data_IF_126137974951
#
_entry.id   IF_126137974951
#
_cell.length_a   1.000
_cell.length_b   1.000
_cell.length_c   1.000
_cell.angle_alpha   90.00
_cell.angle_beta   90.00
_cell.angle_gamma   90.00
#
_symmetry.space_group_name_H-M   'P 1'
#
loop_
_entity.id
_entity.type
_entity.pdbx_description
1 polymer ?
#
# COMPACT_ATOMS: atom_id res chain seq x y z
N UNK A 1 -27.61 -60.32 32.35
CA UNK A 1 -27.80 -59.24 32.76
C UNK A 1 -26.50 -58.33 32.84
N UNK A 2 -26.18 -57.41 31.61
CA UNK A 2 -25.00 -56.60 32.17
C UNK A 2 -25.10 -55.45 31.64
N UNK A 3 -24.65 -54.57 32.06
CA UNK A 3 -25.32 -52.82 32.66
C UNK A 3 -25.27 -51.87 31.66
N UNK A 4 -25.97 -51.08 30.91
CA UNK A 4 -26.02 -50.16 30.33
C UNK A 4 -25.15 -49.29 29.96
N UNK A 5 -24.21 -49.02 29.02
CA UNK A 5 -23.90 -47.59 28.09
C UNK A 5 -24.45 -46.84 28.36
N UNK A 6 -24.31 -45.52 28.82
CA UNK A 6 -24.70 -43.98 28.79
C UNK A 6 -23.85 -43.31 27.91
N UNK A 7 -24.87 -42.94 27.08
CA UNK A 7 -24.66 -42.05 25.69
C UNK A 7 -23.58 -40.35 25.79
N UNK A 8 -22.60 -40.15 25.58
CA UNK A 8 -22.26 -38.90 25.46
C UNK A 8 -22.69 -37.99 25.54
N UNK A 9 -22.20 -36.66 26.31
CA UNK A 9 -23.38 -35.36 25.89
C UNK A 9 -22.88 -34.36 25.27
N UNK A 10 -24.13 -34.08 24.00
CA UNK A 10 -24.26 -33.15 23.18
C UNK A 10 -23.10 -32.25 23.28
N UNK A 11 -22.82 -31.59 21.87
CA UNK A 11 -21.77 -30.35 22.08
C UNK A 11 -22.69 -29.31 22.79
N UNK A 12 -22.11 -28.80 23.61
CA UNK A 12 -22.35 -27.33 24.57
C UNK A 12 -22.19 -26.30 23.41
N UNK A 13 -22.59 -25.19 23.15
CA UNK A 13 -22.69 -23.78 22.73
C UNK A 13 -22.00 -22.85 23.05
N UNK A 14 -20.76 -22.32 22.09
CA UNK A 14 -20.05 -21.18 22.63
C UNK A 14 -20.06 -20.19 22.52
N UNK A 15 -20.43 -19.84 24.45
CA UNK A 15 -20.85 -18.87 24.93
C UNK A 15 -19.94 -17.21 23.86
N UNK A 16 -21.06 -16.35 23.66
CA UNK A 16 -20.50 -14.99 23.41
C UNK A 16 -19.17 -14.46 24.45
N UNK A 17 -18.26 -14.52 23.88
CA UNK A 17 -16.95 -13.56 24.10
C UNK A 17 -17.25 -12.34 23.45
N UNK A 18 -17.69 -10.69 24.38
CA UNK A 18 -18.09 -9.27 24.35
C UNK A 18 -16.06 -9.25 23.71
N UNK A 19 -16.83 -8.22 22.54
CA UNK A 19 -15.99 -7.71 21.75
C UNK A 19 -14.24 -6.94 22.76
N UNK A 20 -13.13 -6.99 22.46
CA UNK A 20 -12.14 -6.41 23.20
C UNK A 20 -12.53 -4.84 23.00
N UNK A 21 -12.66 -4.01 24.30
CA UNK A 21 -12.44 -2.87 23.99
C UNK A 21 -11.20 -2.33 23.41
N UNK A 22 -10.81 -1.23 22.51
CA UNK A 22 -9.60 -1.00 21.93
C UNK A 22 -9.31 0.05 23.19
N UNK A 23 -7.59 0.17 23.13
CA UNK A 23 -7.15 1.38 24.19
C UNK A 23 -7.09 2.71 23.28
N UNK A 24 -7.81 3.43 24.46
CA UNK A 24 -7.33 4.76 24.30
C UNK A 24 -6.43 5.36 23.86
N UNK A 25 -6.00 5.83 23.11
CA UNK A 25 -4.53 6.92 22.89
C UNK A 25 -4.44 8.05 23.07
N UNK A 26 -3.56 8.70 23.93
CA UNK A 26 -4.16 10.29 24.62
C UNK A 26 -3.44 11.11 23.38
N UNK A 27 -4.44 11.85 23.57
CA UNK A 27 -4.03 12.57 22.34
C UNK A 27 -3.19 14.04 22.31
N UNK A 28 -2.15 14.23 21.65
CA UNK A 28 -1.17 15.16 21.52
C UNK A 28 -1.88 16.60 20.79
N UNK A 29 -1.56 17.63 21.39
CA UNK A 29 -2.63 19.34 21.49
C UNK A 29 -1.82 19.76 20.56
N UNK A 30 -2.31 20.20 19.66
CA UNK A 30 -1.88 20.76 18.57
C UNK A 30 -3.34 21.00 17.60
N UNK A 31 -4.37 22.22 17.86
CA UNK A 31 -5.70 22.56 17.11
C UNK A 31 -5.35 22.84 16.21
N UNK A 32 -5.94 22.49 14.59
CA UNK A 32 -6.02 22.95 13.86
C UNK A 32 -7.18 24.86 13.98
N UNK A 33 -6.36 25.33 13.08
CA UNK A 33 -6.91 26.68 12.97
C UNK A 33 -8.04 26.65 11.85
N UNK A 34 -9.63 26.67 12.48
CA UNK A 34 -10.70 26.80 11.76
C UNK A 34 -10.88 28.20 11.05
N UNK A 35 -10.96 28.13 9.89
CA UNK A 35 -11.18 29.38 8.78
C UNK A 35 -12.36 28.52 8.17
N UNK A 36 -13.78 29.56 9.15
CA UNK A 36 -15.06 29.74 8.41
C UNK A 36 -14.97 30.49 7.52
N UNK A 37 -15.74 29.98 6.45
CA UNK A 37 -15.81 30.83 4.91
C UNK A 37 -16.32 30.09 3.93
N UNK A 38 -17.74 30.23 4.22
CA UNK A 38 -18.38 29.72 3.10
C UNK A 38 -18.48 30.21 1.53
N UNK A 39 -18.10 29.97 0.34
CA UNK A 39 -18.01 30.56 -0.98
C UNK A 39 -18.69 29.41 -1.65
N UNK A 40 -19.74 29.20 -1.93
CA UNK A 40 -20.32 28.61 -2.88
C UNK A 40 -19.20 28.99 -4.51
N UNK A 41 -18.25 28.42 -5.26
CA UNK A 41 -17.93 28.62 -6.46
C UNK A 41 -18.19 28.01 -7.32
N UNK A 42 -19.53 28.29 -8.12
CA UNK A 42 -19.95 28.14 -9.29
C UNK A 42 -19.28 28.85 -10.25
N UNK A 43 -18.01 28.02 -11.48
CA UNK A 43 -17.98 28.69 -12.37
C UNK A 43 -16.79 27.71 -12.96
N UNK A 44 -17.19 26.64 -14.64
CA UNK A 44 -16.41 26.65 -15.51
C UNK A 44 -15.69 27.67 -16.25
N UNK A 45 -14.34 28.07 -15.45
CA UNK A 45 -13.47 28.74 -16.02
C UNK A 45 -12.22 28.07 -15.86
N UNK A 46 -11.71 27.94 -17.11
CA UNK A 46 -9.62 27.87 -17.26
C UNK A 46 -9.51 29.43 -16.80
N UNK A 47 -8.81 29.28 -15.60
CA UNK A 47 -8.45 30.35 -14.65
C UNK A 47 -7.26 30.73 -15.69
N UNK A 48 -6.89 31.60 -16.20
CA UNK A 48 -5.50 32.85 -16.67
C UNK A 48 -4.41 31.93 -16.06
N UNK A 49 -3.15 31.88 -16.12
CA UNK A 49 -2.42 31.11 -15.73
C UNK A 49 -2.23 32.30 -15.05
N UNK A 50 -2.01 34.32 -15.12
CA UNK A 50 -1.44 34.93 -14.66
C UNK A 50 -2.22 35.24 -12.71
N UNK A 51 -3.05 34.65 -12.70
CA UNK A 51 -3.99 34.64 -11.69
C UNK A 51 -4.05 33.88 -10.58
N UNK A 52 -3.23 32.42 -10.86
CA UNK A 52 -3.08 31.57 -10.05
C UNK A 52 -2.01 31.97 -8.96
N UNK A 53 -2.54 31.39 -7.30
CA UNK A 53 -1.47 31.94 -6.51
C UNK A 53 0.25 31.58 -6.46
N UNK A 54 0.87 31.80 -6.14
CA UNK A 54 2.33 32.13 -6.44
C UNK A 54 2.67 30.30 -5.99
N UNK A 55 2.02 29.47 -4.84
CA UNK A 55 2.49 28.12 -5.01
C UNK A 55 2.00 27.31 -6.04
N UNK A 56 0.93 27.70 -6.72
CA UNK A 56 0.13 27.07 -8.10
C UNK A 56 0.79 27.41 -9.36
N UNK A 57 1.83 28.53 -9.53
CA UNK A 57 3.13 28.67 -10.51
C UNK A 57 3.95 27.74 -10.75
N UNK A 58 4.49 26.82 -9.33
CA UNK A 58 5.30 25.38 -9.43
C UNK A 58 4.39 24.01 -9.88
N UNK A 59 4.82 23.67 -10.80
CA UNK A 59 3.80 22.51 -11.22
C UNK A 59 4.13 20.90 -10.03
N UNK A 60 3.37 20.12 -9.75
CA UNK A 60 3.36 19.73 -8.56
C UNK A 60 4.38 18.36 -8.68
N UNK A 61 4.74 17.81 -7.59
CA UNK A 61 5.70 16.18 -7.53
C UNK A 61 4.62 15.41 -7.04
N UNK A 62 4.59 14.29 -7.84
CA UNK A 62 3.19 12.98 -7.53
C UNK A 62 3.91 12.10 -6.52
N UNK A 63 3.98 12.17 -5.33
CA UNK A 63 4.56 10.57 -4.65
C UNK A 63 3.78 9.73 -4.47
N UNK A 64 4.04 8.76 -4.78
CA UNK A 64 3.33 7.18 -4.98
C UNK A 64 4.16 6.44 -4.17
N UNK A 65 3.38 6.34 -2.82
CA UNK A 65 3.61 5.41 -1.49
C UNK A 65 3.75 3.83 -1.80
N UNK A 66 4.62 2.87 -1.19
CA UNK A 66 4.34 1.87 -1.25
C UNK A 66 3.05 0.73 -0.83
N UNK A 67 3.12 -0.14 -0.55
CA UNK A 67 1.93 -0.76 -0.34
C UNK A 67 1.90 -0.71 1.02
N UNK A 68 0.87 -0.21 1.67
CA UNK A 68 0.30 -0.30 3.21
C UNK A 68 -1.33 -0.13 2.99
N UNK A 69 -1.36 -0.01 4.59
CA UNK A 69 -3.36 0.24 4.61
C UNK A 69 -4.12 0.08 3.60
N UNK A 70 -4.25 0.42 2.02
CA UNK A 70 -4.64 0.83 1.33
C UNK A 70 -6.07 1.28 1.88
N UNK A 71 -7.02 2.14 1.75
CA UNK A 71 -8.00 2.65 2.67
C UNK A 71 -9.08 2.83 1.43
N UNK A 72 -10.37 1.68 1.32
CA UNK A 72 -11.13 1.84 0.39
C UNK A 72 -12.31 2.66 0.52
N UNK A 73 -12.40 2.92 1.48
CA UNK A 73 -13.88 3.75 2.52
C UNK A 73 -12.97 5.02 1.90
N UNK A 74 -12.07 5.67 2.22
CA UNK A 74 -11.38 6.93 1.37
C UNK A 74 -11.48 7.36 0.11
N UNK A 75 -10.87 6.34 -0.77
CA UNK A 75 -11.78 5.92 -1.95
C UNK A 75 -12.37 6.50 -2.37
N UNK A 76 -13.73 5.57 -2.00
CA UNK A 76 -15.33 5.86 -2.22
C UNK A 76 -15.31 7.06 -1.68
N UNK A 77 -15.26 7.16 -0.92
CA UNK A 77 -16.03 8.75 -0.23
C UNK A 77 -15.98 9.91 -0.82
N UNK A 78 -14.20 9.97 -1.22
CA UNK A 78 -13.39 11.12 -1.95
C UNK A 78 -13.96 10.65 -3.39
N UNK A 79 -14.37 9.60 -4.26
CA UNK A 79 -14.96 9.30 -5.45
C UNK A 79 -16.21 9.89 -5.74
N UNK A 80 -16.95 10.19 -4.61
CA UNK A 80 -18.55 10.22 -4.36
C UNK A 80 -18.59 12.03 -4.15
N UNK A 81 -17.67 12.24 -3.33
CA UNK A 81 -17.66 13.92 -3.50
C UNK A 81 -17.28 15.08 -4.35
N UNK A 82 -15.80 14.02 -5.43
CA UNK A 82 -15.08 14.93 -6.22
C UNK A 82 -15.40 13.98 -7.54
N UNK A 83 -15.83 15.41 -8.37
CA UNK A 83 -16.38 14.54 -9.78
C UNK A 83 -15.17 14.24 -10.83
N UNK A 84 -14.12 15.03 -10.39
CA UNK A 84 -12.51 15.09 -11.32
C UNK A 84 -12.18 13.72 -10.62
N UNK A 85 -11.99 13.15 -9.47
CA UNK A 85 -11.84 11.41 -8.89
C UNK A 85 -12.63 10.66 -9.49
N UNK A 86 -13.82 11.04 -9.73
CA UNK A 86 -14.70 9.75 -9.70
C UNK A 86 -15.14 9.21 -11.54
N UNK A 87 -14.98 10.55 -12.46
CA UNK A 87 -14.27 10.16 -13.38
C UNK A 87 -12.81 9.42 -13.65
N UNK A 88 -12.03 10.16 -13.18
CA UNK A 88 -10.93 9.55 -13.51
C UNK A 88 -10.57 7.88 -12.92
N UNK A 89 -11.40 7.66 -12.08
CA UNK A 89 -11.55 6.42 -11.35
C UNK A 89 -12.51 5.24 -12.15
N UNK A 90 -13.42 5.81 -12.69
CA UNK A 90 -13.99 5.06 -13.73
C UNK A 90 -12.64 4.49 -14.84
N UNK A 91 -12.52 5.55 -15.38
CA UNK A 91 -11.40 5.57 -16.81
C UNK A 91 -10.55 4.33 -16.46
N UNK A 92 -9.98 4.32 -15.30
CA UNK A 92 -8.41 3.42 -14.64
C UNK A 92 -9.11 2.42 -14.39
N UNK A 93 -10.00 2.00 -13.66
CA UNK A 93 -10.77 0.91 -13.42
C UNK A 93 -11.18 -0.10 -14.83
N UNK A 94 -11.39 0.89 -15.82
CA UNK A 94 -11.86 -0.16 -16.84
C UNK A 94 -11.05 -0.57 -17.25
N UNK A 95 -9.76 0.16 -17.31
CA UNK A 95 -8.46 -0.54 -17.72
C UNK A 95 -7.75 -1.51 -17.42
N UNK A 96 -7.86 -1.38 -15.73
CA UNK A 96 -7.40 -2.58 -14.73
C UNK A 96 -8.40 -3.80 -14.52
N UNK A 97 -9.83 -3.45 -15.04
CA UNK A 97 -10.81 -4.43 -15.08
C UNK A 97 -10.68 -5.11 -16.73
N UNK A 98 -9.93 -5.08 -17.15
CA UNK A 98 -9.60 -6.15 -18.56
C UNK A 98 -8.52 -6.73 -17.92
N UNK A 99 -7.62 -6.28 -17.00
CA UNK A 99 -6.31 -7.28 -16.81
C UNK A 99 -7.31 -7.91 -15.19
N UNK A 100 -7.77 -7.95 -14.33
CA UNK A 100 -9.23 -9.42 -13.73
C UNK A 100 -9.23 -9.84 -14.65
N UNK A 101 -10.20 -9.92 -15.64
CA UNK A 101 -10.33 -10.65 -17.12
C UNK A 101 -9.73 -11.22 -16.77
N UNK A 102 -8.55 -11.16 -17.74
CA UNK A 102 -6.75 -11.68 -18.10
C UNK A 102 -6.67 -12.64 -16.94
N UNK A 103 -6.89 -12.28 -15.81
CA UNK A 103 -6.10 -13.30 -14.81
C UNK A 103 -7.10 -14.04 -14.02
N UNK A 104 -8.27 -14.00 -14.41
CA UNK A 104 -9.38 -14.64 -14.00
C UNK A 104 -10.04 -14.05 -12.53
N UNK A 105 -9.89 -12.58 -12.04
CA UNK A 105 -10.26 -12.21 -10.82
C UNK A 105 -11.23 -11.21 -10.95
N UNK A 106 -12.29 -10.85 -10.07
CA UNK A 106 -13.63 -9.92 -9.77
C UNK A 106 -13.16 -8.62 -10.37
N UNK A 107 -13.65 -7.74 -11.16
CA UNK A 107 -14.16 -6.78 -11.98
C UNK A 107 -13.81 -5.47 -10.47
N UNK A 108 -12.76 -4.70 -10.42
CA UNK A 108 -12.38 -4.15 -9.24
C UNK A 108 -13.21 -2.39 -9.62
N UNK A 109 -13.68 -2.09 -10.65
CA UNK A 109 -14.54 -1.16 -11.05
C UNK A 109 -15.65 -0.80 -10.21
N UNK A 110 -16.43 -1.97 -11.01
CA UNK A 110 -18.03 -2.35 -9.93
C UNK A 110 -17.91 -2.29 -8.24
N UNK A 111 -17.02 -3.27 -8.40
CA UNK A 111 -17.08 -3.50 -6.73
C UNK A 111 -16.75 -2.40 -5.54
N UNK A 112 -15.50 -1.55 -5.97
CA UNK A 112 -14.96 -1.05 -5.01
C UNK A 112 -16.06 0.75 -5.47
N UNK A 113 -16.36 0.86 -6.42
CA UNK A 113 -17.11 2.30 -6.69
C UNK A 113 -18.56 2.14 -6.95
N UNK A 114 -19.26 0.38 -6.64
CA UNK A 114 -20.59 0.30 -6.81
C UNK A 114 -21.21 0.81 -5.40
N UNK A 115 -22.50 0.35 -5.12
CA UNK A 115 -23.64 1.08 -3.83
C UNK A 115 -23.04 0.48 -3.07
N UNK A 116 -22.51 -0.67 -2.97
CA UNK A 116 -21.70 -1.63 -1.53
C UNK A 116 -19.96 -2.13 -1.90
N UNK A 117 -19.32 -1.10 -1.20
CA UNK A 117 -18.11 -1.51 -1.67
C UNK A 117 -17.56 -2.59 -0.59
N UNK A 118 -16.32 -3.05 -0.77
CA UNK A 118 -15.77 -3.90 0.04
C UNK A 118 -15.52 -3.07 1.61
N UNK A 119 -15.23 -3.86 2.40
CA UNK A 119 -14.12 -3.24 3.41
C UNK A 119 -12.83 -3.42 3.43
N UNK A 120 -11.75 -2.76 3.80
CA UNK A 120 -10.75 -3.20 3.36
C UNK A 120 -10.39 -4.53 3.69
N UNK A 121 -10.63 -5.44 4.85
CA UNK A 121 -10.35 -6.81 5.13
C UNK A 121 -10.92 -7.47 3.81
N UNK A 122 -12.40 -7.46 3.56
CA UNK A 122 -12.81 -8.30 2.55
C UNK A 122 -11.63 -7.92 0.97
N UNK A 123 -11.55 -7.13 0.73
CA UNK A 123 -10.61 -7.24 0.15
C UNK A 123 -9.09 -7.73 0.00
N UNK A 124 -8.53 -7.31 1.22
CA UNK A 124 -7.31 -8.00 1.84
C UNK A 124 -7.10 -9.66 1.79
N UNK A 125 -8.42 -10.21 2.23
CA UNK A 125 -9.00 -11.87 1.72
C UNK A 125 -9.26 -11.93 0.70
N UNK A 126 -9.32 -11.34 -0.25
CA UNK A 126 -9.40 -11.95 -1.84
C UNK A 126 -8.24 -12.32 -2.16
N UNK A 127 -9.05 -13.23 -3.73
CA UNK A 127 -7.26 -13.76 -4.10
C UNK A 127 -6.13 -12.57 -4.41
N UNK A 128 -4.92 -13.70 -4.55
CA UNK A 128 -3.73 -13.00 -4.63
C UNK A 128 -3.80 -11.90 -5.57
N UNK A 129 -3.25 -10.62 -5.34
CA UNK A 129 -3.13 -9.51 -6.33
C UNK A 129 -4.74 -8.64 -6.51
N UNK A 130 -5.49 -9.08 -6.27
CA UNK A 130 -6.81 -8.44 -5.75
C UNK A 130 -6.19 -6.95 -5.20
N UNK A 131 -5.90 -7.05 -3.72
CA UNK A 131 -5.24 -5.78 -3.44
C UNK A 131 -4.50 -4.96 -3.70
N UNK A 132 -3.27 -5.44 -4.96
CA UNK A 132 -2.58 -4.65 -5.36
C UNK A 132 -3.15 -3.77 -6.73
N UNK A 133 -3.47 -4.34 -7.51
CA UNK A 133 -4.57 -4.00 -8.55
C UNK A 133 -5.17 -3.02 -7.95
N UNK A 134 -6.46 -2.92 -6.65
CA UNK A 134 -6.95 -2.05 -6.83
C UNK A 134 -6.08 -0.78 -6.11
N UNK A 135 -4.91 -1.18 -4.96
CA UNK A 135 -4.12 0.18 -4.77
C UNK A 135 -3.43 0.76 -6.31
N UNK A 136 -3.02 0.12 -6.84
CA UNK A 136 -2.36 0.13 -8.03
C UNK A 136 -3.74 1.32 -8.72
N UNK A 137 -4.45 0.92 -9.08
CA UNK A 137 -5.95 1.70 -9.58
C UNK A 137 -5.91 3.07 -8.94
N UNK A 138 -6.16 2.85 -7.73
CA UNK A 138 -6.13 3.80 -6.70
C UNK A 138 -5.41 5.49 -6.94
N UNK A 139 -4.08 4.49 -7.18
CA UNK A 139 -2.68 5.75 -7.47
C UNK A 139 -3.11 6.51 -9.00
N UNK A 140 -3.58 5.55 -10.11
CA UNK A 140 -3.56 6.16 -11.08
C UNK A 140 -4.68 6.78 -11.28
N UNK A 141 -5.74 6.67 -10.84
CA UNK A 141 -7.05 7.54 -10.57
C UNK A 141 -6.68 8.98 -9.78
N UNK A 142 -6.04 8.98 -8.70
CA UNK A 142 -5.84 10.06 -8.09
C UNK A 142 -4.52 10.91 -8.95
N UNK A 143 -3.64 10.75 -9.37
CA UNK A 143 -2.77 10.73 -10.09
C UNK A 143 -3.20 11.25 -11.60
N UNK A 144 -4.45 10.94 -11.78
CA UNK A 144 -5.05 11.28 -13.02
C UNK A 144 -5.99 12.51 -12.65
N UNK A 145 -6.49 12.52 -11.62
CA UNK A 145 -7.48 13.54 -11.00
C UNK A 145 -6.58 15.20 -10.39
N UNK A 146 -5.17 14.76 -10.02
CA UNK A 146 -4.43 15.65 -9.61
C UNK A 146 -4.06 16.73 -10.92
N UNK A 147 -3.69 16.03 -11.73
CA UNK A 147 -3.28 16.35 -12.91
C UNK A 147 -3.80 17.13 -13.79
N UNK A 148 -5.77 16.90 -13.69
CA UNK A 148 -6.84 17.45 -14.24
C UNK A 148 -7.00 19.06 -13.61
N UNK A 149 -6.63 18.46 -12.44
CA UNK A 149 -7.00 19.66 -11.87
C UNK A 149 -5.94 20.99 -11.32
N UNK A 150 -4.48 20.56 -11.51
CA UNK A 150 -3.10 21.20 -11.07
C UNK A 150 -1.98 21.17 -12.44
N UNK A 151 -2.34 19.86 -13.42
CA UNK A 151 -1.56 20.27 -14.66
C UNK A 151 -0.69 18.30 -14.21
N UNK A 152 -0.04 18.30 -15.50
CA UNK A 152 0.89 17.76 -15.44
C UNK A 152 2.10 17.64 -14.33
N UNK A 153 2.40 16.51 -13.68
CA UNK A 153 3.41 16.60 -12.54
C UNK A 153 5.03 17.33 -13.24
N UNK A 154 5.79 17.92 -12.36
CA UNK A 154 6.90 18.11 -12.41
C UNK A 154 8.23 17.00 -12.77
N UNK A 155 7.92 15.98 -11.86
CA UNK A 155 8.71 14.78 -11.64
C UNK A 155 7.23 13.68 -10.31
N UNK A 156 7.55 12.60 -10.55
CA UNK A 156 7.10 11.59 -9.84
C UNK A 156 8.31 10.95 -9.02
N UNK A 157 7.81 10.99 -7.82
CA UNK A 157 8.67 10.02 -6.57
C UNK A 157 7.83 8.20 -6.39
N UNK A 158 8.83 7.07 -6.62
CA UNK A 158 7.72 6.13 -6.45
C UNK A 158 8.49 5.40 -5.20
N UNK A 159 7.80 5.04 -4.21
CA UNK A 159 8.41 4.03 -3.19
C UNK A 159 8.07 2.68 -3.11
N UNK A 160 8.51 1.67 -3.33
CA UNK A 160 8.50 0.36 -3.11
C UNK A 160 7.52 -0.16 -4.50
N UNK A 161 6.07 -0.36 -3.92
CA UNK A 161 5.05 -0.93 -4.97
C UNK A 161 4.74 0.55 -5.63
N UNK A 162 4.56 1.45 -5.16
CA UNK A 162 4.43 2.73 -5.76
C UNK A 162 5.61 2.99 -7.00
N UNK A 163 6.72 2.73 -7.26
CA UNK A 163 7.30 2.77 -8.60
C UNK A 163 6.18 2.42 -9.86
N UNK A 164 5.76 1.39 -9.51
CA UNK A 164 4.45 0.99 -10.51
C UNK A 164 3.89 1.89 -11.20
N UNK A 165 3.27 2.67 -10.28
CA UNK A 165 2.32 3.29 -10.20
C UNK A 165 3.26 4.43 -11.01
N UNK A 166 4.14 5.32 -10.39
CA UNK A 166 5.00 5.96 -10.72
C UNK A 166 5.18 5.90 -12.24
N UNK A 167 5.69 4.82 -12.72
CA UNK A 167 6.22 4.81 -13.76
C UNK A 167 5.03 4.76 -15.09
N UNK A 168 4.13 4.33 -14.58
CA UNK A 168 2.86 3.82 -15.36
C UNK A 168 2.08 5.69 -15.24
N UNK A 169 2.27 6.36 -14.59
CA UNK A 169 1.99 7.83 -14.55
C UNK A 169 3.02 8.78 -15.48
N UNK A 170 4.17 8.32 -15.56
CA UNK A 170 5.28 9.20 -16.11
C UNK A 170 5.11 8.39 -17.79
N UNK A 171 3.95 7.62 -18.07
CA UNK A 171 3.86 6.72 -19.45
C UNK A 171 4.70 6.01 -19.78
N UNK A 172 5.96 5.33 -18.83
CA UNK A 172 6.29 4.27 -19.49
C UNK A 172 6.05 3.29 -19.59
N UNK A 173 4.93 2.68 -19.01
CA UNK A 173 4.06 1.88 -19.05
C UNK A 173 2.80 2.20 -19.69
N UNK A 174 1.60 1.28 -19.96
CA UNK A 174 0.29 0.98 -20.24
C UNK A 174 -0.50 1.09 -19.18
N UNK A 175 -1.71 1.52 -18.49
CA UNK A 175 -2.40 1.45 -17.30
C UNK A 175 -2.52 -0.36 -17.45
N UNK A 176 -2.72 -0.53 -18.37
CA UNK A 176 -2.95 -2.26 -18.10
C UNK A 176 -1.60 -3.06 -18.19
N UNK A 177 -0.37 -2.49 -19.00
CA UNK A 177 0.42 -3.12 -18.36
C UNK A 177 1.08 -3.12 -16.68
N UNK A 178 0.96 -1.27 -16.66
CA UNK A 178 1.10 -1.38 -15.29
C UNK A 178 0.34 -2.38 -14.09
N UNK A 179 -1.02 -2.53 -14.34
CA UNK A 179 -1.39 -3.27 -13.61
C UNK A 179 -1.34 -4.95 -13.91
N UNK A 180 -0.73 -5.50 -14.98
CA UNK A 180 -0.27 -6.20 -15.37
C UNK A 180 1.13 -7.06 -13.85
N UNK A 181 1.95 -6.24 -14.44
CA UNK A 181 3.39 -6.04 -13.22
C UNK A 181 2.69 -5.90 -11.73
N UNK A 182 1.43 -5.14 -11.44
CA UNK A 182 0.91 -4.78 -9.89
C UNK A 182 0.61 -6.02 -9.53
N UNK A 183 0.07 -7.13 -10.36
CA UNK A 183 -0.08 -8.37 -9.81
C UNK A 183 0.71 -9.22 -9.95
N UNK A 184 1.94 -9.33 -10.70
CA UNK A 184 2.67 -10.25 -11.19
C UNK A 184 4.02 -10.30 -9.91
N UNK A 185 3.91 -8.89 -9.44
CA UNK A 185 4.80 -8.69 -8.43
C UNK A 185 3.78 -9.61 -7.14
N UNK A 186 2.56 -9.28 -6.79
CA UNK A 186 1.87 -10.08 -5.51
C UNK A 186 2.14 -11.11 -5.77
N UNK A 187 2.08 -12.11 -7.13
CA UNK A 187 2.30 -12.94 -7.05
C UNK A 187 3.65 -13.45 -6.88
N UNK A 188 5.10 -12.67 -7.30
CA UNK A 188 6.27 -13.11 -6.68
C UNK A 188 6.53 -12.79 -5.36
N UNK A 189 5.85 -11.89 -4.25
CA UNK A 189 5.89 -11.85 -2.91
C UNK A 189 5.36 -13.13 -2.16
N UNK A 190 4.11 -13.79 -2.43
CA UNK A 190 4.11 -15.21 -2.20
C UNK A 190 4.99 -16.60 -1.48
N UNK A 191 6.17 -15.72 -2.42
CA UNK A 191 7.70 -16.92 -2.68
C UNK A 191 8.12 -15.97 -1.16
N UNK A 192 7.62 -15.79 -0.60
CA UNK A 192 8.58 -15.00 0.76
C UNK A 192 7.49 -14.38 1.79
N UNK A 193 6.86 -15.49 2.27
CA UNK A 193 6.05 -15.42 3.47
C UNK A 193 6.95 -14.76 4.91
N UNK A 194 5.96 -13.84 5.49
CA UNK A 194 6.42 -12.98 6.70
C UNK A 194 5.90 -12.27 7.07
N UNK A 195 6.38 -11.03 7.19
CA UNK A 195 5.50 -9.51 7.45
C UNK A 195 6.97 -8.22 7.71
N UNK A 196 6.27 -7.39 7.97
CA UNK A 196 6.99 -6.09 7.94
C UNK A 196 6.49 -5.28 9.34
N UNK A 197 7.78 -4.63 9.57
CA UNK A 197 7.52 -4.07 10.90
C UNK A 197 8.25 -2.80 10.80
N UNK A 198 7.50 -1.48 11.41
CA UNK A 198 7.66 -0.15 11.31
C UNK A 198 8.66 0.23 12.68
N UNK A 199 9.55 0.76 12.88
CA UNK A 199 10.24 1.08 14.11
C UNK A 199 10.48 2.69 13.84
N UNK A 200 10.26 3.32 14.83
CA UNK A 200 10.42 4.64 15.51
C UNK A 200 11.61 5.29 15.64
N UNK A 201 12.86 4.37 14.91
CA UNK A 201 13.96 5.00 15.08
C UNK A 201 14.97 4.77 13.67
N UNK A 202 16.23 5.71 14.15
CA UNK A 202 17.55 5.84 12.65
C UNK A 202 17.92 4.53 12.20
N UNK A 203 18.09 3.97 10.96
CA UNK A 203 18.79 2.96 10.83
C UNK A 203 19.56 2.16 11.82
N UNK A 204 20.59 3.14 12.24
CA UNK A 204 22.00 2.36 12.98
C UNK A 204 20.98 1.66 14.12
N UNK A 205 20.09 2.30 14.18
CA UNK A 205 19.38 1.76 15.43
C UNK A 205 18.52 0.56 15.77
N UNK A 206 17.94 0.34 14.34
CA UNK A 206 17.05 -0.55 13.86
C UNK A 206 18.23 -1.70 14.00
N UNK A 207 19.49 -1.68 12.88
CA UNK A 207 20.29 -2.56 12.92
C UNK A 207 21.18 -3.30 14.33
N UNK A 208 21.34 -2.43 15.03
CA UNK A 208 20.99 -2.89 17.04
C UNK A 208 20.73 -3.82 16.87
N UNK A 209 19.12 -3.08 17.41
CA UNK A 209 17.79 -3.91 17.67
C UNK A 209 18.13 -5.87 16.84
N UNK A 210 18.13 -5.40 15.26
CA UNK A 210 18.24 -6.99 15.05
C UNK A 210 19.51 -7.64 15.40
N UNK A 211 20.81 -7.13 16.02
CA UNK A 211 21.86 -7.88 16.74
C UNK A 211 21.38 -8.14 17.79
N UNK A 212 20.57 -7.49 19.02
CA UNK A 212 20.32 -7.77 20.25
C UNK A 212 19.45 -8.43 20.28
N UNK A 213 18.44 -8.23 19.23
CA UNK A 213 17.32 -9.90 18.98
C UNK A 213 17.84 -11.17 18.44
N UNK A 214 19.15 -11.09 18.02
CA UNK A 214 19.87 -12.28 16.97
C UNK A 214 19.33 -13.30 15.80
N UNK A 215 18.85 -11.87 15.02
CA UNK A 215 18.13 -12.07 14.31
C UNK A 215 18.71 -11.03 12.67
N UNK A 216 20.21 -10.94 12.87
CA UNK A 216 20.41 -9.65 12.11
C UNK A 216 21.49 -10.86 11.39
N UNK A 217 20.48 -10.58 9.98
CA UNK A 217 21.52 -11.48 8.68
C UNK A 217 22.23 -11.52 7.84
N UNK A 218 23.51 -12.06 7.60
CA UNK A 218 23.87 -11.59 6.51
C UNK A 218 23.95 -11.79 4.83
N UNK A 219 22.20 -11.90 5.26
CA UNK A 219 21.06 -11.36 3.88
C UNK A 219 21.14 -12.63 3.02
N UNK A 220 21.76 -13.64 3.34
CA UNK A 220 21.76 -14.97 3.12
C UNK A 220 20.90 -16.19 3.50
N UNK A 221 19.89 -15.54 4.75
CA UNK A 221 18.94 -16.77 5.71
C UNK A 221 17.99 -16.26 5.40
N UNK A 222 17.09 -17.18 4.80
CA UNK A 222 15.48 -16.95 5.33
C UNK A 222 15.05 -16.35 6.22
N UNK A 223 15.75 -17.15 7.85
CA UNK A 223 15.28 -16.82 8.77
C UNK A 223 15.72 -15.42 9.55
N UNK A 224 16.13 -14.57 8.71
CA UNK A 224 16.62 -12.94 9.39
C UNK A 224 15.61 -12.34 8.93
N UNK A 225 16.06 -11.21 9.79
CA UNK A 225 15.36 -9.60 9.46
C UNK A 225 16.31 -8.52 8.75
N UNK A 226 15.83 -8.23 7.99
CA UNK A 226 16.82 -6.47 7.51
C UNK A 226 16.16 -5.48 7.49
N UNK A 227 16.69 -4.63 7.26
CA UNK A 227 16.06 -3.22 6.77
C UNK A 227 15.90 -3.51 5.89
N UNK A 228 14.61 -3.00 5.65
CA UNK A 228 13.95 -3.05 4.09
C UNK A 228 13.51 -1.91 3.30
N UNK A 229 13.31 -0.64 4.27
CA UNK A 229 12.66 0.75 4.15
C UNK A 229 13.57 2.01 5.13
N UNK A 230 14.49 2.57 4.97
CA UNK A 230 14.77 3.96 5.46
C UNK A 230 13.76 4.88 5.08
N UNK A 231 12.84 5.09 5.39
CA UNK A 231 12.00 6.78 5.51
C UNK A 231 12.77 7.92 5.48
N UNK A 232 13.43 7.83 6.86
CA UNK A 232 14.00 9.27 7.07
C UNK A 232 14.64 8.83 8.64
N UNK A 233 14.94 10.06 8.92
CA UNK A 233 16.30 9.72 10.32
C UNK A 233 15.12 8.79 11.52
N UNK A 234 14.24 8.39 11.50
CA UNK A 234 13.02 8.68 12.77
C UNK A 234 12.61 7.34 12.41
N UNK A 235 12.70 6.86 11.41
CA UNK A 235 11.79 5.65 10.59
C UNK A 235 12.29 5.09 9.21
N UNK A 236 11.95 3.55 9.97
CA UNK A 236 12.65 2.44 9.05
C UNK A 236 11.58 1.57 8.89
N UNK A 237 11.72 0.63 8.45
CA UNK A 237 10.52 -0.72 8.36
C UNK A 237 11.42 -1.63 8.00
N UNK A 238 11.65 -2.48 9.11
CA UNK A 238 12.49 -3.80 8.98
C UNK A 238 11.60 -5.05 8.41
N UNK A 239 12.03 -6.00 7.51
CA UNK A 239 11.17 -7.20 6.89
C UNK A 239 11.96 -8.26 7.49
N UNK A 240 10.80 -9.30 7.55
CA UNK A 240 11.63 -10.89 7.68
C UNK A 240 10.36 -11.96 8.24
N UNK A 241 10.40 -12.85 8.75
CA UNK A 241 9.72 -14.09 9.60
C UNK A 241 9.09 -13.40 10.29
N UNK A 242 7.64 -13.72 10.66
CA UNK A 242 7.18 -13.52 11.84
C UNK A 242 7.35 -13.61 13.02
N UNK A 243 8.34 -14.59 13.34
CA UNK A 243 8.99 -15.51 14.69
C UNK A 243 9.86 -14.54 14.62
N UNK A 244 10.93 -13.75 13.70
CA UNK A 244 12.12 -13.03 14.15
C UNK A 244 11.71 -11.51 14.34
N UNK A 245 10.80 -11.35 13.44
CA UNK A 245 10.19 -10.19 13.81
C UNK A 245 9.77 -9.67 15.24
N UNK A 246 9.26 -10.94 15.77
CA UNK A 246 8.59 -10.46 16.91
C UNK A 246 9.78 -10.46 18.06
N UNK A 247 10.90 -11.24 17.65
CA UNK A 247 12.16 -10.79 18.95
C UNK A 247 12.72 -9.55 18.48
N UNK A 248 12.57 -8.69 17.77
CA UNK A 248 13.05 -7.38 17.13
C UNK A 248 11.81 -6.40 18.00
N UNK A 249 10.87 -6.97 17.78
CA UNK A 249 9.21 -6.08 18.11
C UNK A 249 9.32 -6.34 20.37
N UNK A 250 10.00 -6.94 20.85
CA UNK A 250 10.95 -7.10 22.40
C UNK A 250 11.54 -6.61 22.58
N UNK A 251 12.87 -6.49 21.58
CA UNK A 251 14.17 -5.47 21.80
C UNK A 251 13.71 -4.20 21.60
N UNK A 252 12.85 -3.80 20.91
CA UNK A 252 12.40 -2.33 20.61
C UNK A 252 11.77 -1.94 21.92
N UNK A 253 10.95 -2.59 22.58
CA UNK A 253 10.30 -2.22 23.82
C UNK A 253 10.55 -2.09 24.92
N UNK A 254 12.09 -2.95 25.04
CA UNK A 254 13.22 -2.58 26.27
C UNK A 254 13.54 -1.56 25.61
N UNK A 255 14.08 -0.81 25.19
CA UNK A 255 14.83 -0.10 24.42
C UNK A 255 13.64 1.43 24.23
N UNK A 256 12.09 1.04 24.48
CA UNK A 256 11.19 2.18 24.17
C UNK A 256 11.29 2.89 23.20
N UNK A 257 11.84 1.81 21.64
CA UNK A 257 11.50 2.35 20.35
C UNK A 257 9.87 1.71 19.78
N UNK A 258 9.27 3.22 19.58
CA UNK A 258 7.81 2.23 18.93
C UNK A 258 7.94 1.70 17.61
N UNK A 259 7.29 0.21 17.88
CA UNK A 259 7.03 -0.52 17.06
C UNK A 259 5.86 -0.91 16.54
N UNK A 260 5.68 -1.00 14.88
CA UNK A 260 4.21 -1.50 14.29
C UNK A 260 4.36 -2.58 13.65
N UNK A 261 3.74 -3.41 13.98
CA UNK A 261 3.71 -4.97 12.92
C UNK A 261 2.66 -3.75 11.49
N UNK A 262 3.13 -4.29 10.10
CA UNK A 262 2.10 -4.07 8.67
C UNK A 262 1.47 -5.08 8.66
N UNK A 263 0.34 -4.89 7.94
CA UNK A 263 -0.50 -5.76 7.76
C UNK A 263 -0.36 -6.52 6.51
N UNK A 264 0.88 -7.10 6.02
CA UNK A 264 1.36 -7.38 5.08
C UNK A 264 1.91 -8.92 5.18
N UNK A 265 1.13 -10.36 4.46
CA UNK A 265 1.53 -11.71 4.99
C UNK A 265 2.65 -11.93 4.33
N UNK A 266 3.83 -10.84 4.14
CA UNK A 266 4.97 -10.90 2.89
C UNK A 266 5.98 -10.36 3.55
N UNK A 267 7.52 -10.87 3.27
CA UNK A 267 8.86 -9.90 3.81
C UNK A 267 8.91 -9.22 2.11
N UNK A 268 8.48 -8.00 2.35
CA UNK A 268 9.06 -7.24 1.05
C UNK A 268 10.31 -6.61 0.95
N UNK A 269 10.72 -6.40 0.25
CA UNK A 269 12.66 -5.99 0.17
C UNK A 269 13.46 -7.14 0.94
N UNK A 270 13.20 -7.96 1.34
CA UNK A 270 13.91 -9.21 1.55
C UNK A 270 14.71 -10.45 0.76
N UNK A 271 16.13 -10.53 0.90
CA UNK A 271 17.20 -10.96 0.28
C UNK A 271 16.39 -12.14 -0.57
N UNK A 272 15.81 -12.74 -0.05
CA UNK A 272 15.15 -14.36 0.01
C UNK A 272 14.10 -14.22 -1.17
N UNK A 273 13.70 -12.72 -1.72
CA UNK A 273 12.79 -12.85 -3.03
C UNK A 273 14.18 -12.82 -4.37
N UNK A 274 15.26 -13.22 -4.03
CA UNK A 274 16.04 -13.20 -5.32
C UNK A 274 15.82 -13.75 -6.09
N UNK A 275 15.62 -14.91 -6.08
CA UNK A 275 14.62 -15.93 -7.47
C UNK A 275 13.49 -15.46 -8.13
N UNK A 276 11.91 -15.08 -7.42
CA UNK A 276 11.31 -14.50 -7.69
C UNK A 276 11.45 -13.30 -8.18
N UNK A 277 12.11 -12.57 -7.74
CA UNK A 277 12.38 -10.92 -8.35
C UNK A 277 13.68 -11.11 -9.70
N UNK A 278 14.06 -11.90 -9.81
CA UNK A 278 14.77 -12.23 -11.28
C UNK A 278 13.71 -12.49 -12.29
N UNK A 279 12.87 -13.65 -11.70
CA UNK A 279 11.55 -13.77 -12.86
C UNK A 279 10.46 -12.80 -12.49
N UNK A 280 10.16 -12.11 -12.20
CA UNK A 280 9.23 -10.50 -12.30
C UNK A 280 10.49 -9.70 -12.52
N UNK A 281 11.33 -9.80 -12.77
CA UNK A 281 12.40 -8.45 -13.40
C UNK A 281 12.08 -8.96 -15.12
N UNK A 282 11.85 -10.31 -15.22
CA UNK A 282 12.04 -10.81 -16.99
C UNK A 282 10.75 -10.59 -17.35
N UNK A 283 9.48 -11.19 -17.14
CA UNK A 283 7.97 -10.59 -17.04
C UNK A 283 8.06 -9.08 -17.01
N UNK A 284 8.08 -8.83 -16.64
CA UNK A 284 8.00 -6.71 -16.88
C UNK A 284 8.80 -6.36 -17.80
N UNK A 285 10.50 -6.81 -18.36
CA UNK A 285 11.52 -6.38 -19.06
C UNK A 285 10.37 -7.02 -20.64
N UNK A 286 9.15 -7.81 -20.88
CA UNK A 286 8.64 -7.92 -21.70
C UNK A 286 7.42 -7.06 -22.21
N UNK A 287 7.59 -6.33 -21.36
CA UNK A 287 6.04 -5.39 -21.68
C UNK A 287 6.53 -4.37 -22.36
N UNK A 288 6.20 -3.61 -23.11
CA UNK A 288 6.07 -2.56 -23.99
C UNK A 288 6.18 -1.40 -22.91
N UNK A 289 7.50 -0.57 -23.38
CA UNK A 289 7.97 0.46 -22.57
C UNK A 289 7.60 1.89 -23.68
N UNK A 290 7.85 3.22 -23.19
CA UNK A 290 7.75 4.38 -24.18
C UNK A 290 8.92 4.91 -23.10
N UNK A 291 9.76 6.48 -23.52
CA UNK A 291 10.20 7.03 -22.50
C UNK A 291 9.20 7.95 -21.89
N UNK A 292 9.69 8.17 -20.61
CA UNK A 292 9.31 8.76 -19.49
C UNK A 292 8.81 10.10 -19.82
N UNK A 293 7.89 10.77 -19.67
CA UNK A 293 7.08 12.28 -19.66
C UNK A 293 7.62 13.07 -19.26
N UNK A 294 7.57 12.79 -17.69
CA UNK A 294 8.45 13.29 -16.87
C UNK A 294 9.64 12.59 -16.16
N UNK A 295 10.79 13.04 -15.16
CA UNK A 295 11.33 12.31 -14.48
C UNK A 295 10.52 11.55 -13.21
N UNK A 296 11.00 10.65 -12.75
CA UNK A 296 10.78 9.56 -12.08
C UNK A 296 11.65 9.42 -11.11
N UNK A 297 12.44 9.52 -10.08
CA UNK A 297 12.97 9.73 -8.86
C UNK A 297 12.53 8.35 -8.02
N UNK A 298 13.35 7.10 -8.68
CA UNK A 298 13.36 6.14 -7.57
C UNK A 298 14.11 5.69 -6.34
N UNK A 299 13.38 5.33 -5.02
CA UNK A 299 13.56 4.87 -4.09
C UNK A 299 14.27 3.93 -4.11
N UNK A 300 14.25 2.91 -5.30
CA UNK A 300 14.97 1.81 -5.14
C UNK A 300 16.44 1.83 -6.06
N UNK A 301 16.78 2.57 -7.21
CA UNK A 301 17.84 3.42 -7.58
C UNK A 301 18.50 4.25 -7.07
N UNK A 302 18.53 4.91 -6.09
CA UNK A 302 18.98 6.31 -5.62
C UNK A 302 18.66 7.53 -6.59
#
# INVERSE_FOLDING_TARGET
>A
MCPGSVPPPGPESPAALGDPVAPVVPAVPGSPVVLEGSAVLESSAVLDSSERPPFLRRRPVHLFPGQGDFSVSTLVASARTTPGLRKAAREVFEQVDTVTAERGLPRLGPWLLGPEPPSGRALASASTGTSQLALFGASMAVHRALSEAYGVPSAAVGVSFGELAALTAAGVFTVADGARAAHDLALALTFCPGALTALACPERSARELLEEAGVAGTGTGAADVVVAVVNDERSVVVSGPVAALALVEKAAADRRVGAVRLRLPFSSHHPALGHAAREFATAVRAYPRSAARFPVHSAVAG
#
